data_IF_355656027154
#
_entry.id   IF_355656027154
#
_cell.length_a   1.000
_cell.length_b   1.000
_cell.length_c   1.000
_cell.angle_alpha   90.00
_cell.angle_beta   90.00
_cell.angle_gamma   90.00
#
_symmetry.space_group_name_H-M   'P 1'
#
loop_
_entity.id
_entity.type
_entity.pdbx_description
1 polymer ?
#
# COMPACT_ATOMS: atom_id res chain seq x y z
N UNK A 1 33.07 17.20 -3.53
CA UNK A 1 32.25 16.65 -2.31
C UNK A 1 32.47 14.97 -2.52
N UNK A 2 33.03 14.13 -1.40
CA UNK A 2 32.98 13.17 -1.09
C UNK A 2 31.72 12.12 -1.09
N UNK A 3 31.47 11.29 -1.91
CA UNK A 3 29.85 10.59 -2.10
C UNK A 3 30.20 9.44 -0.93
N UNK A 4 30.11 9.75 0.87
CA UNK A 4 30.52 8.20 1.13
C UNK A 4 29.73 6.79 0.75
N UNK A 5 29.74 5.98 1.49
CA UNK A 5 29.20 4.65 0.66
C UNK A 5 27.78 4.52 1.69
N UNK A 6 27.53 5.04 2.59
CA UNK A 6 26.30 5.68 3.30
C UNK A 6 25.53 6.63 2.72
N UNK A 7 26.12 7.77 2.45
CA UNK A 7 25.02 8.91 1.65
C UNK A 7 24.70 7.95 0.36
N UNK A 8 25.41 7.34 -0.62
CA UNK A 8 24.63 6.36 -1.88
C UNK A 8 23.68 5.51 -1.42
N UNK A 9 23.46 4.40 -0.50
CA UNK A 9 23.05 3.76 -0.17
C UNK A 9 21.57 4.67 0.51
N UNK A 10 21.48 5.61 1.34
CA UNK A 10 20.55 6.48 1.57
C UNK A 10 19.99 7.25 0.28
N UNK A 11 20.51 7.37 -0.68
CA UNK A 11 20.02 8.39 -1.99
C UNK A 11 19.15 7.37 -2.24
N UNK A 12 19.80 6.42 -2.63
CA UNK A 12 19.22 5.23 -3.55
C UNK A 12 17.58 4.89 -2.60
N UNK A 13 17.80 5.01 -1.01
CA UNK A 13 16.58 4.41 -0.65
C UNK A 13 15.78 4.90 -0.58
N UNK A 14 16.14 6.76 -0.15
CA UNK A 14 15.06 8.01 -0.36
C UNK A 14 14.14 7.91 -2.07
N UNK A 15 15.18 7.67 -3.12
CA UNK A 15 14.73 7.82 -4.53
C UNK A 15 13.68 6.77 -4.86
N UNK A 16 13.99 5.41 -4.17
CA UNK A 16 12.78 4.57 -4.36
C UNK A 16 11.54 4.99 -3.80
N UNK A 17 11.89 5.85 -2.61
CA UNK A 17 10.16 6.20 -1.80
C UNK A 17 9.61 7.33 -2.65
N UNK A 18 10.52 8.21 -3.32
CA UNK A 18 9.91 8.91 -4.73
C UNK A 18 9.11 8.44 -5.51
N UNK A 19 10.10 7.36 -6.20
CA UNK A 19 9.75 6.15 -7.54
C UNK A 19 7.84 5.67 -6.78
N UNK A 20 7.87 5.50 -5.57
CA UNK A 20 6.94 4.88 -4.94
C UNK A 20 5.88 5.77 -5.14
N UNK A 21 6.05 6.91 -4.35
CA UNK A 21 4.76 7.94 -4.55
C UNK A 21 4.36 9.01 -5.85
N UNK A 22 5.49 8.31 -7.12
CA UNK A 22 4.90 8.97 -8.09
C UNK A 22 4.32 7.74 -9.00
N UNK A 23 4.42 6.15 -8.44
CA UNK A 23 3.46 5.81 -9.04
C UNK A 23 2.05 6.06 -9.18
N UNK A 24 1.14 5.92 -10.06
CA UNK A 24 0.00 6.64 -10.29
C UNK A 24 -0.79 5.25 -10.08
N UNK A 25 -0.69 3.50 -9.81
CA UNK A 25 -1.82 3.23 -9.77
C UNK A 25 -2.13 2.13 -8.08
N UNK A 26 -2.82 1.53 -7.72
CA UNK A 26 -3.71 0.89 -6.78
C UNK A 26 -2.53 -0.18 -6.01
N UNK A 27 -2.41 -0.08 -4.92
CA UNK A 27 -1.95 -1.76 -4.37
C UNK A 27 -2.52 -2.95 -4.28
N UNK A 28 -3.56 -2.43 -3.94
CA UNK A 28 -4.30 -3.80 -3.80
C UNK A 28 -6.06 -3.38 -4.84
N UNK A 29 -6.19 -4.83 -5.69
CA UNK A 29 -7.75 -4.72 -6.04
C UNK A 29 -8.77 -5.75 -5.65
N UNK A 30 -9.92 -5.36 -5.14
CA UNK A 30 -10.97 -6.18 -4.68
C UNK A 30 -12.36 -5.96 -5.39
N UNK A 31 -12.75 -6.97 -5.58
CA UNK A 31 -14.22 -7.02 -6.23
C UNK A 31 -14.83 -8.09 -5.69
N UNK A 32 -16.53 -7.61 -5.56
CA UNK A 32 -17.65 -8.66 -5.26
C UNK A 32 -18.18 -8.86 -6.68
N UNK A 33 -18.09 -9.90 -7.30
CA UNK A 33 -19.02 -9.69 -8.51
C UNK A 33 -19.40 -8.44 -9.78
N UNK A 34 -18.15 -7.31 -9.26
CA UNK A 34 -18.02 -6.44 -10.20
C UNK A 34 -19.13 -5.69 -9.60
N UNK A 35 -19.93 -6.03 -8.29
CA UNK A 35 -20.91 -5.34 -7.19
C UNK A 35 -20.18 -3.90 -6.75
N UNK A 36 -19.14 -4.51 -6.39
CA UNK A 36 -18.76 -3.59 -5.30
C UNK A 36 -16.87 -3.86 -5.62
N UNK A 37 -16.73 -2.91 -6.47
CA UNK A 37 -14.99 -2.29 -6.54
C UNK A 37 -14.45 -1.67 -5.83
N UNK A 38 -13.03 -2.40 -4.94
CA UNK A 38 -12.61 -1.07 -4.20
C UNK A 38 -11.03 -1.52 -5.08
N UNK A 39 -10.45 -0.50 -5.33
CA UNK A 39 -8.77 -0.40 -5.41
C UNK A 39 -8.27 0.42 -4.33
N UNK A 40 -7.12 0.12 -3.84
CA UNK A 40 -6.52 0.84 -2.64
C UNK A 40 -4.95 1.13 -2.93
N UNK A 41 -4.04 1.71 -2.82
CA UNK A 41 -2.68 2.05 -1.95
C UNK A 41 -2.91 3.16 -1.16
N UNK A 42 -1.79 3.65 -0.81
CA UNK A 42 -1.56 4.59 0.15
C UNK A 42 -1.21 5.95 -0.69
N UNK A 43 -1.70 6.19 -1.93
CA UNK A 43 -1.66 7.74 -2.62
C UNK A 43 -2.45 7.71 -3.55
N UNK A 44 -3.93 6.61 -3.62
CA UNK A 44 -5.04 6.43 -4.46
C UNK A 44 -5.83 5.18 -3.81
N UNK A 45 -7.48 5.89 -3.92
CA UNK A 45 -8.61 5.00 -3.45
C UNK A 45 -9.66 5.07 -4.70
N UNK A 46 -9.80 4.24 -4.73
CA UNK A 46 -11.26 4.29 -6.07
C UNK A 46 -12.00 2.92 -5.60
N UNK A 47 -13.31 3.88 -5.66
CA UNK A 47 -14.50 2.84 -4.61
C UNK A 47 -15.64 2.94 -5.51
N UNK A 48 -16.46 1.42 -6.47
CA UNK A 48 -17.28 1.36 -7.42
C UNK A 48 -18.24 0.80 -6.64
N UNK A 49 -19.97 1.22 -6.63
CA UNK A 49 -21.05 0.14 -6.68
C UNK A 49 -21.71 0.45 -7.95
N UNK A 50 -22.33 -0.86 -8.29
CA UNK A 50 -22.85 -0.92 -9.30
C UNK A 50 -22.60 -0.67 -10.51
N UNK A 51 -21.58 -0.17 -10.53
CA UNK A 51 -21.04 0.32 -12.09
C UNK A 51 -20.97 2.13 -11.82
N UNK A 52 -20.98 2.46 -10.88
CA UNK A 52 -21.23 3.85 -10.56
C UNK A 52 -19.53 4.07 -9.52
N UNK A 53 -18.89 4.92 -9.62
CA UNK A 53 -18.07 5.39 -9.32
C UNK A 53 -18.34 6.40 -7.85
N UNK A 54 -18.07 5.97 -6.62
CA UNK A 54 -18.77 6.97 -5.83
C UNK A 54 -18.29 8.29 -5.30
N UNK A 55 -18.42 9.39 -5.15
CA UNK A 55 -17.77 10.78 -5.49
C UNK A 55 -17.03 10.76 -3.99
N UNK A 56 -17.28 9.82 -3.09
CA UNK A 56 -16.64 9.83 -1.41
C UNK A 56 -15.18 9.69 -2.02
N UNK A 57 -14.77 8.83 -3.15
CA UNK A 57 -13.52 8.19 -3.64
C UNK A 57 -12.27 9.69 -4.00
N UNK A 58 -13.49 10.77 -4.43
CA UNK A 58 -12.57 12.22 -4.93
C UNK A 58 -11.81 12.69 -3.81
N UNK A 59 -12.92 12.93 -2.34
CA UNK A 59 -12.58 13.68 -1.64
C UNK A 59 -11.27 12.90 -0.94
N UNK A 60 -11.19 11.85 -0.84
CA UNK A 60 -9.64 10.71 -0.16
C UNK A 60 -9.07 11.03 -0.93
N UNK A 61 -9.09 10.94 -2.54
CA UNK A 61 -7.75 11.06 -3.50
C UNK A 61 -7.24 12.41 -3.59
N UNK A 62 -8.00 13.53 -3.07
CA UNK A 62 -7.36 14.39 -2.95
C UNK A 62 -6.25 14.48 -1.34
N UNK A 63 -6.59 14.13 -0.16
CA UNK A 63 -5.78 14.02 0.91
C UNK A 63 -4.48 13.27 0.38
N UNK A 64 -5.11 12.60 -0.06
CA UNK A 64 -3.94 11.26 -0.53
C UNK A 64 -2.91 11.59 -1.35
N UNK A 65 -3.42 12.58 -2.66
CA UNK A 65 -2.58 13.25 -3.21
C UNK A 65 -1.87 14.84 -2.17
N UNK A 66 -2.17 14.75 -1.66
CA UNK A 66 -1.48 15.85 -0.65
C UNK A 66 -0.32 15.31 0.20
N UNK A 67 -0.73 13.57 0.58
CA UNK A 67 0.08 13.51 1.08
C UNK A 67 1.19 12.53 0.49
N UNK A 68 0.73 12.49 -1.02
CA UNK A 68 2.33 11.94 -1.76
C UNK A 68 3.10 12.97 -1.99
N UNK A 69 2.93 14.00 -1.92
CA UNK A 69 3.73 15.18 -2.08
C UNK A 69 4.68 15.49 -0.96
N UNK A 70 3.80 15.25 0.44
CA UNK A 70 4.71 15.19 1.94
C UNK A 70 5.64 13.83 1.54
N UNK A 71 5.60 13.01 1.14
CA UNK A 71 6.61 11.68 1.05
C UNK A 71 7.03 12.11 0.06
N UNK A 72 7.37 12.62 -1.13
CA UNK A 72 8.07 12.84 -1.60
C UNK A 72 9.09 14.14 -1.57
N UNK A 73 8.81 14.86 -0.38
CA UNK A 73 9.35 16.57 -0.23
C UNK A 73 10.00 16.03 1.18
N UNK A 74 9.73 14.83 1.43
CA UNK A 74 10.54 14.74 3.14
C UNK A 74 11.80 13.73 2.48
N UNK A 75 11.46 12.72 1.72
CA UNK A 75 12.34 11.85 1.00
C UNK A 75 13.55 12.73 0.40
N UNK A 76 13.28 13.70 -0.80
CA UNK A 76 14.39 14.61 -1.38
C UNK A 76 15.24 15.59 -0.39
N UNK A 77 14.16 16.04 0.71
CA UNK A 77 14.71 16.58 2.19
C UNK A 77 15.91 16.06 2.61
N UNK A 78 15.41 14.70 2.57
CA UNK A 78 16.90 13.98 3.72
C UNK A 78 18.04 13.48 2.16
N UNK A 79 17.53 13.12 1.37
CA UNK A 79 18.93 13.27 0.57
C UNK A 79 19.30 14.62 0.27
N UNK A 80 19.12 15.87 0.32
CA UNK A 80 19.70 17.39 0.56
C UNK A 80 20.25 17.25 1.88
N UNK A 81 19.79 16.67 2.82
CA UNK A 81 20.43 16.55 4.06
C UNK A 81 22.18 15.54 4.38
N UNK A 82 21.71 14.61 3.86
CA UNK A 82 22.39 13.76 3.39
C UNK A 82 23.85 14.34 2.59
N UNK A 83 23.95 14.70 1.73
CA UNK A 83 24.50 15.42 0.11
C UNK A 83 25.35 16.45 0.99
N UNK A 84 24.39 17.48 1.41
CA UNK A 84 24.94 18.89 1.96
C UNK A 84 25.91 19.20 3.11
N UNK A 85 25.19 18.25 4.59
CA UNK A 85 25.33 18.31 5.09
C UNK A 85 26.01 16.85 6.56
N UNK A 86 26.27 15.77 5.86
CA UNK A 86 26.11 14.53 6.07
C UNK A 86 25.24 13.71 7.28
N UNK A 87 24.02 14.55 7.31
CA UNK A 87 23.32 13.78 8.16
C UNK A 87 22.60 12.34 7.94
N UNK A 88 22.27 11.82 8.54
CA UNK A 88 22.40 10.51 7.60
C UNK A 88 20.97 10.08 8.35
N UNK A 89 19.36 10.32 7.41
CA UNK A 89 18.24 10.21 8.25
C UNK A 89 17.33 9.33 8.02
N UNK A 90 17.01 8.00 7.90
CA UNK A 90 16.13 7.05 7.27
C UNK A 90 14.18 7.48 7.03
N UNK A 91 13.79 7.46 6.14
CA UNK A 91 12.63 7.48 6.48
C UNK A 91 11.83 6.35 6.02
N UNK A 92 10.65 5.77 6.96
CA UNK A 92 10.62 4.17 7.15
C UNK A 92 9.03 4.24 6.78
N UNK A 93 8.41 4.96 5.97
CA UNK A 93 7.11 4.81 5.56
C UNK A 93 6.62 4.21 5.10
N UNK A 94 7.50 4.04 3.40
CA UNK A 94 6.62 3.07 2.82
C UNK A 94 7.00 1.88 2.97
N UNK A 95 8.23 1.91 3.99
CA UNK A 95 8.74 -0.06 4.65
C UNK A 95 7.39 -0.60 5.17
N UNK A 96 6.93 -0.18 6.09
CA UNK A 96 5.85 -0.03 6.96
C UNK A 96 4.45 -0.32 6.83
N UNK A 97 4.27 0.88 5.70
CA UNK A 97 3.05 0.60 4.87
C UNK A 97 3.17 -0.54 3.66
N UNK A 98 4.18 -0.46 3.33
CA UNK A 98 4.02 -1.84 2.55
C UNK A 98 3.72 -3.08 2.92
N UNK A 99 4.67 -3.46 4.31
CA UNK A 99 4.32 -4.42 4.82
C UNK A 99 2.96 -4.69 5.43
N UNK A 100 1.95 -3.47 6.02
CA UNK A 100 0.95 -3.46 6.78
C UNK A 100 -0.42 -3.74 5.80
N UNK A 101 0.26 -3.59 4.00
CA UNK A 101 -0.65 -3.89 3.47
C UNK A 101 -0.99 -5.27 2.87
N UNK A 102 0.33 -6.67 3.52
CA UNK A 102 0.04 -7.88 3.65
C UNK A 102 -0.93 -8.25 4.35
N UNK A 103 -1.57 -7.92 5.48
CA UNK A 103 -2.50 -7.80 6.07
C UNK A 103 -3.73 -7.43 5.47
N UNK A 104 -4.39 -6.85 4.73
CA UNK A 104 -5.29 -6.64 3.68
C UNK A 104 -6.19 -7.07 3.41
N UNK A 105 -6.01 -8.43 2.73
CA UNK A 105 -6.73 -9.59 3.17
C UNK A 105 -7.26 -10.31 4.25
N UNK A 106 -6.86 -9.85 5.13
CA UNK A 106 -7.28 -10.07 6.98
C UNK A 106 -8.12 -8.94 6.84
N UNK A 107 -7.67 -8.12 6.54
CA UNK A 107 -8.66 -6.72 7.28
C UNK A 107 -10.38 -7.23 6.30
N UNK A 108 -10.50 -7.51 5.00
CA UNK A 108 -11.54 -7.79 4.48
C UNK A 108 -12.12 -8.96 5.12
N UNK A 109 -10.92 -10.52 5.30
CA UNK A 109 -11.97 -10.78 5.90
C UNK A 109 -12.48 -10.73 7.07
N UNK A 110 -12.22 -9.93 8.27
CA UNK A 110 -12.63 -9.68 9.23
C UNK A 110 -13.60 -8.45 8.48
N UNK A 111 -13.65 -7.60 7.92
CA UNK A 111 -14.94 -6.53 7.68
C UNK A 111 -16.13 -7.72 7.00
N UNK A 112 -16.10 -8.47 6.08
CA UNK A 112 -17.18 -9.48 5.56
C UNK A 112 -17.41 -10.37 6.31
N UNK A 113 -16.97 -11.18 7.11
CA UNK A 113 -17.25 -12.26 8.38
C UNK A 113 -18.58 -11.71 9.92
N UNK A 114 -17.42 -10.54 9.90
CA UNK A 114 -18.22 -10.02 11.50
C UNK A 114 -18.94 -8.76 11.05
N UNK A 115 -18.43 -7.84 10.51
CA UNK A 115 -19.56 -6.24 10.15
C UNK A 115 -20.66 -6.96 9.09
N UNK A 116 -20.08 -7.72 7.92
CA UNK A 116 -21.29 -7.54 7.05
C UNK A 116 -22.18 -9.05 7.34
N UNK A 117 -21.38 -9.65 8.01
CA UNK A 117 -21.93 -10.73 8.73
C UNK A 117 -22.76 -11.11 9.46
N UNK A 118 -22.65 -9.63 10.20
CA UNK A 118 -24.23 -9.23 11.27
C UNK A 118 -25.58 -9.10 10.76
N UNK A 119 -25.58 -8.51 9.35
CA UNK A 119 -26.61 -7.66 8.99
C UNK A 119 -26.90 -9.09 7.57
N UNK A 120 -26.28 -9.84 7.33
CA UNK A 120 -26.34 -10.57 6.09
C UNK A 120 -25.32 -11.88 6.20
N UNK A 121 -25.91 -13.16 6.63
CA UNK A 121 -25.29 -14.55 6.67
C UNK A 121 -23.88 -14.86 5.79
N UNK A 122 -22.70 -14.09 5.72
CA UNK A 122 -21.70 -13.93 4.88
C UNK A 122 -20.83 -14.79 5.47
N UNK A 123 -20.23 -16.35 4.56
CA UNK A 123 -18.64 -16.65 4.48
C UNK A 123 -17.93 -16.14 3.46
N UNK A 124 -16.98 -15.11 4.17
CA UNK A 124 -15.99 -14.57 3.21
C UNK A 124 -14.45 -15.28 3.52
N UNK A 125 -13.86 -16.06 2.74
CA UNK A 125 -12.25 -16.98 2.81
C UNK A 125 -11.05 -16.39 3.41
N UNK A 126 -10.49 -16.86 4.55
CA UNK A 126 -9.80 -16.17 5.60
C UNK A 126 -8.76 -15.47 4.50
N UNK A 127 -8.02 -16.34 3.43
CA UNK A 127 -7.24 -15.35 2.47
C UNK A 127 -7.93 -16.00 0.84
N UNK A 128 -7.97 -14.84 0.23
CA UNK A 128 -7.70 -14.89 -1.19
C UNK A 128 -6.82 -13.97 -1.73
N UNK A 129 -6.06 -14.71 -2.61
CA UNK A 129 -5.44 -14.17 -3.62
C UNK A 129 -5.85 -14.65 -5.05
N UNK A 130 -6.13 -14.08 -6.01
CA UNK A 130 -6.84 -14.30 -7.01
C UNK A 130 -8.38 -14.18 -6.88
N UNK A 131 -9.43 -15.79 -7.82
CA UNK A 131 -10.75 -15.68 -7.67
C UNK A 131 -11.06 -16.44 -7.13
N UNK A 132 -12.12 -16.64 -6.26
CA UNK A 132 -13.29 -17.78 -5.55
C UNK A 132 -14.54 -17.36 -5.73
N UNK A 133 -15.42 -18.19 -5.86
CA UNK A 133 -16.54 -17.62 -5.68
C UNK A 133 -17.21 -18.02 -4.62
N UNK A 134 -17.97 -17.11 -3.82
CA UNK A 134 -18.59 -16.86 -2.60
C UNK A 134 -20.38 -17.28 -2.67
N UNK A 135 -21.07 -17.83 -1.83
CA UNK A 135 -22.37 -17.67 -1.89
C UNK A 135 -22.73 -17.14 -0.47
N UNK A 136 -23.80 -16.83 -0.75
CA UNK A 136 -24.61 -15.83 0.04
C UNK A 136 -26.49 -16.02 0.11
N UNK A 137 -26.38 -16.54 1.24
CA UNK A 137 -28.04 -16.52 1.49
C UNK A 137 -28.56 -15.45 1.58
N UNK A 138 -29.83 -14.84 0.72
CA UNK A 138 -30.54 -13.90 1.10
C UNK A 138 -31.86 -13.78 0.94
N UNK A 139 -32.63 -13.66 1.45
CA UNK A 139 -34.32 -13.77 1.50
C UNK A 139 -34.80 -15.04 0.99
N UNK A 140 -34.29 -16.26 1.39
CA UNK A 140 -34.08 -17.37 0.92
C UNK A 140 -33.60 -17.27 -0.86
N UNK A 141 -33.36 -16.62 -1.07
CA UNK A 141 -32.51 -16.81 -2.75
C UNK A 141 -30.94 -17.41 -2.00
N UNK A 142 -30.12 -18.43 -3.09
CA UNK A 142 -28.84 -18.52 -2.96
C UNK A 142 -27.92 -17.74 -4.22
N UNK A 143 -27.35 -16.66 -3.61
CA UNK A 143 -26.50 -15.98 -4.48
C UNK A 143 -25.15 -16.21 -4.78
N UNK A 144 -24.70 -16.49 -6.15
CA UNK A 144 -22.69 -17.07 -5.95
C UNK A 144 -22.10 -15.93 -6.59
N UNK A 145 -21.46 -15.09 -5.88
CA UNK A 145 -20.61 -13.84 -6.33
C UNK A 145 -19.06 -14.61 -6.10
N UNK A 146 -18.44 -14.42 -7.10
CA UNK A 146 -17.07 -14.02 -7.65
C UNK A 146 -16.54 -12.99 -6.85
N UNK A 147 -15.84 -13.40 -6.05
CA UNK A 147 -15.10 -12.25 -5.44
C UNK A 147 -13.39 -12.56 -5.92
N UNK A 148 -12.62 -11.47 -5.81
CA UNK A 148 -11.47 -11.30 -6.77
C UNK A 148 -11.02 -10.74 -5.47
N UNK A 149 -9.80 -10.74 -5.22
CA UNK A 149 -8.59 -10.31 -4.02
C UNK A 149 -7.23 -10.32 -4.61
N UNK A 150 -6.03 -9.13 -5.09
CA UNK A 150 -4.92 -9.87 -5.11
C UNK A 150 -4.16 -8.44 -5.11
N UNK A 151 -2.99 -8.54 -5.65
CA UNK A 151 -2.08 -7.64 -5.18
C UNK A 151 -1.80 -7.03 -6.20
N UNK A 152 -1.45 -5.90 -6.92
CA UNK A 152 -1.22 -5.18 -8.35
C UNK A 152 0.38 -5.76 -8.27
N UNK A 153 0.91 -4.87 -9.51
CA UNK A 153 2.45 -5.22 -9.73
C UNK A 153 3.22 -3.73 -8.92
N UNK A 154 2.27 -2.63 -8.65
CA UNK A 154 3.07 -1.69 -8.20
C UNK A 154 2.85 -1.78 -6.83
N UNK A 155 2.45 -2.69 -6.30
CA UNK A 155 2.31 -2.83 -4.52
C UNK A 155 3.84 -3.77 -4.52
N UNK A 156 4.27 -4.63 -5.33
CA UNK A 156 5.15 -5.81 -5.67
C UNK A 156 6.13 -4.33 -5.58
N UNK A 157 5.80 -3.48 -6.72
CA UNK A 157 7.36 -2.87 -6.56
C UNK A 157 7.35 -1.69 -4.84
N UNK A 158 6.16 -1.38 -4.14
CA UNK A 158 6.39 -0.83 -3.26
C UNK A 158 6.74 -1.71 -2.25
N UNK A 159 6.78 -3.18 -2.19
CA UNK A 159 7.32 -3.78 -1.09
C UNK A 159 8.70 -3.96 -1.39
N UNK A 160 9.71 -3.97 -2.61
CA UNK A 160 10.40 -3.63 -2.97
C UNK A 160 11.10 -3.18 -2.28
N UNK A 161 10.62 -1.62 -2.78
CA UNK A 161 11.67 -0.43 -1.88
C UNK A 161 11.25 -0.09 -0.27
N UNK A 162 10.88 -0.77 0.09
CA UNK A 162 10.06 -0.82 1.28
C UNK A 162 11.17 -1.58 2.23
N UNK A 163 11.31 -3.04 1.28
CA UNK A 163 12.52 -3.75 1.78
C UNK A 163 13.44 -3.30 1.87
N UNK A 164 14.01 -2.84 0.57
CA UNK A 164 15.51 -1.96 0.36
C UNK A 164 15.91 -0.89 1.37
N UNK A 165 14.58 0.06 1.71
CA UNK A 165 14.67 0.98 2.49
C UNK A 165 15.08 0.28 4.18
N UNK A 166 14.55 -0.86 4.77
CA UNK A 166 14.35 -1.23 5.95
C UNK A 166 16.43 -2.40 5.61
N UNK A 167 16.45 -2.52 4.84
CA UNK A 167 17.91 -2.95 4.58
C UNK A 167 19.14 -2.26 4.44
N UNK A 168 18.93 -1.10 4.22
CA UNK A 168 19.77 0.51 3.63
C UNK A 168 19.87 1.23 5.37
N UNK A 169 18.80 1.07 6.19
CA UNK A 169 19.02 1.91 7.32
C UNK A 169 20.09 0.50 8.63
N UNK A 170 19.87 -0.72 8.28
CA UNK A 170 20.92 -1.53 8.97
C UNK A 170 21.76 -1.72 8.61
N UNK A 171 21.87 -1.53 7.24
CA UNK A 171 23.69 -1.60 6.57
C UNK A 171 24.12 -0.06 7.03
N UNK A 172 23.88 0.62 7.09
CA UNK A 172 24.10 2.56 7.41
C UNK A 172 24.40 2.03 9.26
N UNK A 173 24.14 1.70 9.52
CA UNK A 173 23.96 1.69 10.88
C UNK A 173 25.05 0.72 11.90
N UNK A 174 25.54 -0.41 10.44
CA UNK A 174 26.51 -1.58 10.68
C UNK A 174 27.79 -0.54 10.27
N UNK A 175 27.96 0.26 9.19
CA UNK A 175 28.98 0.83 8.54
C UNK A 175 29.49 2.02 9.55
N UNK A 176 28.63 2.47 10.36
CA UNK A 176 28.58 3.66 11.27
C UNK A 176 29.59 3.23 12.59
N UNK A 177 29.22 2.23 13.11
CA UNK A 177 30.11 1.35 14.16
C UNK A 177 31.15 1.35 13.88
N UNK A 178 31.59 1.24 12.22
CA UNK A 178 32.79 0.61 12.10
C UNK A 178 33.70 1.48 11.71
N UNK A 179 33.34 2.92 11.88
CA UNK A 179 33.76 4.31 11.07
C UNK A 179 34.41 5.41 13.15
#
# INVERSE_FOLDING_TARGET
>A
MIVTKRTLILTISMLLNVLVALLPGYWWYYSAGGMVVIKDSLFSFYLEFLGKELEIGIIINYILFAFRFYVISVSLYYIYLALKKDVINNYLLITWISYLYLLDPLLFYLLFNYVVGYVTPTKYPLFIIGSQNMTVFYKNVMVTILVESYPTTYYWIALFAGTFNLISRIIISRLSKLS
#
